data_IF_727532908772
#
_entry.id   IF_727532908772
#
_cell.length_a   1.000
_cell.length_b   1.000
_cell.length_c   1.000
_cell.angle_alpha   90.00
_cell.angle_beta   90.00
_cell.angle_gamma   90.00
#
_symmetry.space_group_name_H-M   'P 1'
#
loop_
_entity.id
_entity.type
_entity.pdbx_description
1 polymer ?
#
# COMPACT_ATOMS: atom_id res chain seq x y z
N UNK A 1 -24.67 4.17 19.77
CA UNK A 1 -24.02 4.38 18.26
C UNK A 1 -24.47 3.79 17.27
N UNK A 2 -25.44 2.52 17.06
CA UNK A 2 -26.37 2.24 15.98
C UNK A 2 -27.39 2.93 15.11
N UNK A 3 -28.05 3.88 16.21
CA UNK A 3 -28.98 4.71 15.63
C UNK A 3 -28.29 5.89 14.52
N UNK A 4 -27.43 6.06 14.68
CA UNK A 4 -26.48 7.31 14.15
C UNK A 4 -25.92 6.65 13.26
N UNK A 5 -25.60 5.45 12.29
CA UNK A 5 -25.55 5.26 11.62
C UNK A 5 -26.11 4.94 10.52
N UNK A 6 -27.60 4.09 11.19
CA UNK A 6 -28.46 3.84 10.22
C UNK A 6 -29.16 5.15 10.27
N UNK A 7 -29.43 6.38 10.48
CA UNK A 7 -30.23 7.68 10.45
C UNK A 7 -29.04 7.99 8.82
N UNK A 8 -27.99 8.13 9.26
CA UNK A 8 -27.02 8.48 7.80
C UNK A 8 -26.84 7.75 6.54
N UNK A 9 -27.56 6.41 6.69
CA UNK A 9 -27.68 5.67 5.25
C UNK A 9 -28.93 6.19 5.28
N UNK A 10 -29.99 6.09 5.62
CA UNK A 10 -31.62 6.87 5.29
C UNK A 10 -31.07 8.37 4.33
N UNK A 11 -30.11 9.07 5.37
CA UNK A 11 -29.94 9.99 4.63
C UNK A 11 -29.68 10.30 3.12
N UNK A 12 -28.36 9.30 3.21
CA UNK A 12 -27.93 8.79 1.71
C UNK A 12 -28.38 8.07 0.79
N UNK A 13 -29.27 7.17 1.02
CA UNK A 13 -30.51 6.50 0.48
C UNK A 13 -31.54 8.06 -0.25
N UNK A 14 -31.84 8.78 0.60
CA UNK A 14 -32.92 9.76 0.07
C UNK A 14 -32.15 10.95 -0.88
N UNK A 15 -30.81 11.58 -0.40
CA UNK A 15 -30.21 12.49 -1.47
C UNK A 15 -29.85 11.71 -2.94
N UNK A 16 -29.38 10.57 -2.92
CA UNK A 16 -29.51 9.51 -4.22
C UNK A 16 -30.72 9.72 -5.04
N UNK A 17 -31.91 9.15 -3.87
CA UNK A 17 -33.29 9.21 -4.69
C UNK A 17 -34.00 10.63 -5.42
N UNK A 18 -33.36 11.38 -4.63
CA UNK A 18 -34.01 12.96 -4.92
C UNK A 18 -33.03 12.95 -6.26
N UNK A 19 -31.26 13.33 -6.20
CA UNK A 19 -30.80 13.41 -7.23
C UNK A 19 -31.22 12.29 -8.77
N UNK A 20 -31.33 11.38 -8.49
CA UNK A 20 -32.42 10.63 -9.48
C UNK A 20 -33.10 11.34 -10.35
N UNK A 21 -34.34 11.29 -9.37
CA UNK A 21 -35.73 12.46 -9.87
C UNK A 21 -35.49 13.93 -10.33
N UNK A 22 -34.92 14.42 -9.46
CA UNK A 22 -34.44 15.92 -10.83
C UNK A 22 -33.95 15.83 -11.70
N UNK A 23 -33.20 14.42 -11.96
CA UNK A 23 -31.92 14.52 -13.01
C UNK A 23 -32.56 14.20 -14.46
N UNK A 24 -33.86 14.73 -14.57
CA UNK A 24 -34.68 14.17 -15.59
C UNK A 24 -34.58 15.57 -16.96
N UNK A 25 -34.19 16.79 -16.85
CA UNK A 25 -33.79 17.40 -17.32
C UNK A 25 -32.21 18.04 -17.16
N UNK A 26 -31.37 17.98 -18.21
CA UNK A 26 -29.99 18.68 -18.07
C UNK A 26 -29.11 18.36 -17.37
N UNK A 27 -28.51 17.76 -16.85
CA UNK A 27 -27.65 17.30 -16.01
C UNK A 27 -26.51 16.11 -16.86
N UNK A 28 -25.20 16.76 -16.47
CA UNK A 28 -23.54 16.08 -16.75
C UNK A 28 -24.19 14.47 -16.87
N UNK A 29 -23.63 13.70 -17.61
CA UNK A 29 -23.47 12.05 -18.10
C UNK A 29 -22.89 11.45 -16.42
N UNK A 30 -21.82 12.29 -16.05
CA UNK A 30 -20.84 12.45 -14.42
C UNK A 30 -21.81 12.01 -13.28
N UNK A 31 -22.51 12.84 -13.09
CA UNK A 31 -23.90 12.84 -12.14
C UNK A 31 -24.35 11.80 -11.92
N UNK A 32 -25.01 11.44 -13.05
CA UNK A 32 -25.85 10.03 -13.07
C UNK A 32 -25.01 8.94 -12.30
N UNK A 33 -23.61 8.92 -12.66
CA UNK A 33 -22.72 8.16 -12.64
C UNK A 33 -22.52 7.73 -11.21
N UNK A 34 -22.10 8.89 -10.50
CA UNK A 34 -21.55 9.60 -8.93
C UNK A 34 -23.13 8.93 -8.31
N UNK A 35 -24.31 8.92 -8.76
CA UNK A 35 -25.56 8.70 -7.89
C UNK A 35 -25.58 6.73 -8.34
N UNK A 36 -25.54 6.76 -8.86
CA UNK A 36 -25.25 4.74 -9.37
C UNK A 36 -24.46 4.85 -7.85
N UNK A 37 -22.64 5.09 -8.15
CA UNK A 37 -21.68 4.52 -7.49
C UNK A 37 -22.45 4.71 -5.77
N UNK A 38 -22.99 5.79 -5.30
CA UNK A 38 -23.91 5.88 -4.24
C UNK A 38 -24.57 4.92 -3.78
N UNK A 39 -25.52 4.42 -4.34
CA UNK A 39 -26.39 3.63 -4.24
C UNK A 39 -25.57 1.97 -4.69
N UNK A 40 -24.61 1.79 -4.85
CA UNK A 40 -24.32 0.44 -4.93
C UNK A 40 -23.15 0.18 -3.51
N UNK A 41 -22.67 1.04 -3.37
CA UNK A 41 -21.79 1.46 -2.57
C UNK A 41 -22.61 1.39 -0.92
N UNK A 42 -23.52 1.78 -0.94
CA UNK A 42 -24.73 1.74 0.26
C UNK A 42 -25.32 0.74 0.62
N UNK A 43 -25.65 0.07 -0.62
CA UNK A 43 -26.42 -1.73 -0.47
C UNK A 43 -25.42 -2.18 -0.56
N UNK A 44 -24.35 -2.66 -0.70
CA UNK A 44 -22.74 -3.21 0.01
C UNK A 44 -22.60 -2.93 1.36
N UNK A 45 -22.34 -1.98 1.90
CA UNK A 45 -22.08 -1.70 3.06
C UNK A 45 -23.62 -2.28 4.05
N UNK A 46 -24.72 -2.18 3.81
CA UNK A 46 -25.95 -2.77 4.25
C UNK A 46 -25.92 -4.27 4.43
N UNK A 47 -25.48 -4.74 3.33
CA UNK A 47 -25.14 -6.20 3.17
C UNK A 47 -23.90 -6.99 3.86
N UNK A 48 -22.31 -6.01 4.29
CA UNK A 48 -21.75 -6.04 5.30
C UNK A 48 -22.47 -6.21 6.47
N UNK A 49 -22.97 -5.18 7.06
CA UNK A 49 -23.38 -4.69 8.05
C UNK A 49 -24.04 -5.95 8.89
N UNK A 50 -25.27 -6.84 7.81
CA UNK A 50 -26.23 -8.04 8.08
C UNK A 50 -25.03 -9.24 8.12
N UNK A 51 -24.06 -9.25 7.47
CA UNK A 51 -23.13 -10.41 7.72
C UNK A 51 -22.52 -10.20 8.93
N UNK A 52 -22.06 -8.93 9.28
CA UNK A 52 -21.33 -8.94 10.88
C UNK A 52 -21.85 -9.64 11.89
N UNK A 53 -23.55 -8.52 11.58
CA UNK A 53 -24.24 -9.08 12.93
C UNK A 53 -24.82 -10.85 12.74
N UNK A 54 -24.55 -11.42 11.79
CA UNK A 54 -25.23 -12.73 11.84
C UNK A 54 -23.71 -13.65 12.40
N UNK A 55 -22.56 -13.28 12.35
CA UNK A 55 -21.48 -13.61 12.51
C UNK A 55 -20.96 -13.50 14.26
N UNK A 56 -21.57 -12.14 15.11
CA UNK A 56 -21.84 -11.86 16.30
C UNK A 56 -23.02 -12.53 16.90
N UNK A 57 -24.03 -13.27 16.22
CA UNK A 57 -25.37 -13.97 16.85
C UNK A 57 -24.87 -15.36 17.07
N UNK A 58 -24.03 -15.90 16.35
CA UNK A 58 -23.74 -17.07 16.28
C UNK A 58 -21.90 -17.34 17.34
N UNK A 59 -21.40 -16.03 17.63
CA UNK A 59 -20.67 -16.24 18.53
C UNK A 59 -21.08 -15.84 19.93
N UNK A 60 -22.35 -15.15 19.90
CA UNK A 60 -23.13 -15.14 21.45
C UNK A 60 -23.49 -16.38 21.77
N UNK A 61 -23.71 -17.09 20.75
CA UNK A 61 -24.52 -18.31 21.13
C UNK A 61 -23.39 -19.52 21.17
N UNK A 62 -22.59 -19.55 20.81
CA UNK A 62 -21.57 -20.13 21.41
C UNK A 62 -20.27 -19.69 22.85
N UNK A 63 -20.80 -18.83 22.85
CA UNK A 63 -19.91 -18.09 24.32
C UNK A 63 -20.94 -18.10 25.11
N UNK A 64 -22.33 -17.97 25.09
CA UNK A 64 -23.25 -18.62 26.23
C UNK A 64 -23.13 -19.92 26.19
N UNK A 65 -23.06 -21.16 24.91
CA UNK A 65 -23.13 -22.15 25.07
C UNK A 65 -21.70 -22.58 26.19
N UNK A 66 -20.77 -22.42 25.81
CA UNK A 66 -18.97 -22.44 26.46
C UNK A 66 -19.14 -22.13 27.85
N UNK A 67 -20.17 -20.69 27.99
CA UNK A 67 -20.02 -20.68 29.91
C UNK A 67 -20.64 -21.25 30.41
N UNK A 68 -22.05 -22.24 29.70
CA UNK A 68 -22.67 -23.16 30.43
C UNK A 68 -21.96 -24.47 30.48
N UNK A 69 -21.46 -24.82 29.76
CA UNK A 69 -20.32 -25.97 29.59
C UNK A 69 -19.22 -25.92 30.50
N UNK A 70 -18.54 -24.88 30.63
CA UNK A 70 -17.53 -24.31 32.07
C UNK A 70 -18.46 -24.60 33.35
N UNK A 71 -19.21 -23.83 33.60
CA UNK A 71 -20.11 -23.44 34.93
C UNK A 71 -20.14 -25.10 35.65
N UNK A 72 -21.11 -25.61 34.63
CA UNK A 72 -21.19 -27.26 34.81
C UNK A 72 -20.05 -27.86 35.37
N UNK A 73 -18.84 -27.59 34.15
CA UNK A 73 -17.76 -28.95 34.58
C UNK A 73 -17.34 -28.06 36.13
N UNK A 74 -17.11 -26.57 35.95
CA UNK A 74 -16.81 -26.00 37.40
C UNK A 74 -17.30 -25.93 38.58
N UNK A 75 -18.71 -26.29 38.75
CA UNK A 75 -19.26 -26.37 40.17
C UNK A 75 -20.51 -27.21 39.33
N UNK A 76 -20.67 -27.77 39.00
CA UNK A 76 -21.12 -29.53 38.71
C UNK A 76 -22.90 -29.12 38.79
N UNK A 77 -24.22 -29.77 39.07
CA UNK A 77 -24.96 -29.57 38.54
C UNK A 77 -25.98 -28.73 39.50
N UNK A 78 -24.88 -28.24 40.37
CA UNK A 78 -26.10 -27.31 41.29
C UNK A 78 -25.89 -25.67 41.28
N UNK A 79 -24.49 -25.42 39.83
CA UNK A 79 -24.36 -24.07 39.89
C UNK A 79 -24.89 -22.87 39.67
N UNK A 80 -25.42 -21.92 40.46
CA UNK A 80 -26.63 -21.17 39.87
C UNK A 80 -27.79 -21.48 41.00
N UNK A 81 -27.72 -22.48 41.71
CA UNK A 81 -28.81 -22.31 42.19
C UNK A 81 -29.06 -21.73 43.64
N UNK A 82 -30.31 -21.53 43.79
CA UNK A 82 -30.64 -20.80 45.33
C UNK A 82 -30.77 -21.57 46.50
N UNK A 83 -30.00 -22.06 47.54
CA UNK A 83 -30.50 -22.87 48.78
C UNK A 83 -30.41 -22.63 49.75
N UNK A 84 -31.76 -23.14 50.45
CA UNK A 84 -31.71 -22.76 51.89
C UNK A 84 -31.50 -24.03 53.00
N UNK A 85 -31.01 -23.33 53.96
CA UNK A 85 -30.49 -24.35 54.68
C UNK A 85 -31.27 -24.18 56.24
N UNK A 86 -32.60 -25.55 56.38
CA UNK A 86 -32.96 -25.34 57.54
C UNK A 86 -32.34 -25.97 58.75
N UNK A 87 -32.80 -25.63 59.76
CA UNK A 87 -32.41 -26.30 61.52
C UNK A 87 -31.42 -26.72 61.44
N UNK A 88 -30.52 -25.49 61.33
CA UNK A 88 -28.73 -26.64 61.41
C UNK A 88 -28.12 -25.12 62.68
N UNK A 89 -27.27 -25.94 63.50
CA UNK A 89 -26.50 -25.33 64.46
C UNK A 89 -25.36 -24.24 63.80
N UNK A 90 -25.39 -23.03 63.68
CA UNK A 90 -24.30 -21.55 63.13
C UNK A 90 -23.36 -22.32 62.68
N UNK A 91 -22.44 -23.43 63.89
CA UNK A 91 -21.26 -23.82 63.43
C UNK A 91 -21.21 -24.85 62.15
N UNK A 92 -22.33 -25.81 62.30
CA UNK A 92 -22.52 -26.68 61.19
C UNK A 92 -22.97 -25.86 59.95
N UNK A 93 -23.73 -24.58 59.87
CA UNK A 93 -24.63 -24.10 58.69
C UNK A 93 -23.19 -23.45 58.25
N UNK A 94 -22.18 -23.07 58.97
CA UNK A 94 -20.79 -22.64 58.40
C UNK A 94 -20.45 -23.47 57.50
N UNK A 95 -20.32 -24.20 57.61
CA UNK A 95 -19.35 -26.06 57.11
C UNK A 95 -19.90 -25.83 55.69
N UNK A 96 -21.08 -26.25 55.93
CA UNK A 96 -22.57 -26.21 54.62
C UNK A 96 -22.58 -24.93 53.85
N UNK A 97 -22.64 -23.45 54.41
CA UNK A 97 -22.26 -22.33 53.38
C UNK A 97 -21.19 -22.39 52.89
N UNK A 98 -20.20 -22.72 52.75
CA UNK A 98 -18.94 -23.00 52.17
C UNK A 98 -18.52 -24.19 51.03
N UNK A 99 -19.63 -25.75 51.16
CA UNK A 99 -19.74 -26.37 50.49
C UNK A 99 -20.68 -26.03 49.45
N UNK A 100 -21.96 -25.18 49.92
CA UNK A 100 -22.97 -24.50 48.54
C UNK A 100 -21.89 -23.63 47.93
N UNK A 101 -21.47 -22.58 48.07
CA UNK A 101 -20.18 -21.83 47.13
C UNK A 101 -19.56 -22.53 46.20
N UNK A 102 -18.45 -23.62 47.27
CA UNK A 102 -17.78 -24.19 45.95
C UNK A 102 -18.85 -25.43 45.05
N UNK A 103 -19.93 -25.44 45.45
CA UNK A 103 -20.38 -25.98 44.32
C UNK A 103 -21.54 -24.80 43.34
N UNK A 104 -20.99 -23.40 43.60
CA UNK A 104 -21.03 -22.54 42.58
C UNK A 104 -22.52 -22.17 42.87
N UNK A 105 -23.50 -22.34 44.11
CA UNK A 105 -25.02 -22.45 44.38
C UNK A 105 -24.50 -20.85 45.15
N UNK A 106 -25.84 -20.31 45.49
CA UNK A 106 -25.73 -18.72 46.19
C UNK A 106 -26.65 -19.46 47.70
N UNK A 107 -26.56 -18.52 48.73
CA UNK A 107 -27.77 -19.08 49.95
C UNK A 107 -28.65 -17.96 49.69
N UNK A 108 -29.63 -18.44 50.19
CA UNK A 108 -30.74 -17.31 50.33
C UNK A 108 -30.73 -16.43 51.56
N UNK A 109 -31.02 -15.52 51.81
CA UNK A 109 -30.74 -14.14 52.63
C UNK A 109 -32.25 -14.55 53.47
N UNK A 110 -33.17 -15.07 52.88
CA UNK A 110 -34.85 -15.45 53.78
C UNK A 110 -34.54 -16.46 55.17
N UNK A 111 -35.11 -15.82 56.11
CA UNK A 111 -35.31 -16.41 57.07
C UNK A 111 -36.01 -17.52 57.21
N UNK A 112 -37.32 -17.31 55.57
CA UNK A 112 -38.19 -18.89 55.45
C UNK A 112 -38.07 -18.78 53.79
N UNK A 113 -38.35 -20.45 53.79
CA UNK A 113 -38.16 -20.75 52.22
C UNK A 113 -39.23 -20.08 51.85
N UNK A 114 -39.04 -19.63 50.31
CA UNK A 114 -39.45 -18.68 49.47
C UNK A 114 -39.56 -19.47 47.90
N UNK A 115 -40.25 -18.84 46.96
CA UNK A 115 -40.35 -19.21 45.78
C UNK A 115 -39.20 -19.36 44.86
N UNK A 116 -37.89 -18.76 45.23
CA UNK A 116 -36.59 -18.14 44.41
C UNK A 116 -35.71 -19.40 44.82
N UNK A 117 -36.33 -20.13 45.84
CA UNK A 117 -35.26 -21.43 46.50
C UNK A 117 -35.55 -22.50 45.14
N UNK A 118 -34.01 -23.33 45.08
CA UNK A 118 -34.41 -24.32 44.02
C UNK A 118 -33.78 -25.06 45.05
N UNK A 119 -33.52 -25.29 46.16
CA UNK A 119 -32.87 -26.38 46.76
C UNK A 119 -32.83 -26.09 48.64
N UNK A 120 -33.28 -27.04 49.14
CA UNK A 120 -33.23 -26.98 50.76
C UNK A 120 -32.60 -28.42 51.65
N UNK A 121 -31.55 -27.03 52.37
CA UNK A 121 -30.86 -28.39 52.59
C UNK A 121 -31.26 -28.55 54.10
N UNK A 122 -31.62 -30.06 54.05
CA UNK A 122 -32.30 -30.92 55.73
C UNK A 122 -30.92 -31.56 56.53
N UNK A 123 -31.09 -31.49 57.98
CA UNK A 123 -30.14 -32.74 59.07
C UNK A 123 -30.73 -33.89 58.65
N UNK A 124 -32.10 -33.74 58.47
CA UNK A 124 -32.45 -35.31 58.48
C UNK A 124 -33.83 -35.56 57.41
N UNK A 125 -33.18 -36.36 56.40
CA UNK A 125 -34.25 -36.72 55.36
C UNK A 125 -35.60 -37.29 55.54
N UNK A 126 -35.62 -37.55 57.02
CA UNK A 126 -36.97 -37.86 57.61
C UNK A 126 -37.83 -36.92 57.55
N UNK A 127 -37.29 -35.78 58.09
CA UNK A 127 -38.14 -34.06 58.57
C UNK A 127 -38.20 -32.61 57.46
N UNK A 128 -38.69 -33.22 56.22
CA UNK A 128 -38.46 -32.44 55.01
C UNK A 128 -39.87 -31.44 55.33
N UNK A 129 -39.60 -29.95 55.48
CA UNK A 129 -40.18 -28.85 56.14
C UNK A 129 -41.18 -28.81 54.81
N UNK A 130 -42.83 -28.90 55.42
CA UNK A 130 -43.81 -28.76 54.77
C UNK A 130 -43.70 -27.89 53.31
N UNK A 131 -43.09 -26.47 53.33
CA UNK A 131 -43.22 -25.65 52.34
C UNK A 131 -42.52 -25.78 51.53
N UNK A 132 -41.27 -27.04 51.74
CA UNK A 132 -40.49 -27.73 50.64
C UNK A 132 -41.14 -28.29 49.65
N UNK A 133 -42.15 -29.40 50.74
CA UNK A 133 -42.92 -30.00 49.60
C UNK A 133 -44.21 -29.38 48.95
N UNK A 134 -44.54 -28.71 49.15
CA UNK A 134 -46.03 -27.64 48.33
C UNK A 134 -45.23 -26.98 47.08
N UNK A 135 -44.14 -26.28 47.72
CA UNK A 135 -43.14 -25.90 46.39
C UNK A 135 -42.24 -26.87 45.20
N UNK A 136 -42.00 -28.04 45.54
CA UNK A 136 -41.74 -29.01 44.73
C UNK A 136 -40.18 -28.94 44.62
N UNK A 137 -39.47 -28.56 45.71
CA UNK A 137 -37.89 -28.24 45.78
C UNK A 137 -37.64 -29.54 45.98
N UNK A 138 -35.94 -28.89 45.50
CA UNK A 138 -35.07 -29.89 45.58
C UNK A 138 -34.45 -30.35 47.27
N UNK A 139 -34.73 -31.76 47.95
CA UNK A 139 -34.37 -31.60 48.66
C UNK A 139 -32.38 -32.46 49.34
N UNK A 140 -32.11 -31.81 50.05
CA UNK A 140 -30.97 -32.35 49.93
C UNK A 140 -30.46 -32.73 51.65
N UNK A 141 -29.95 -33.82 51.85
CA UNK A 141 -28.95 -33.99 53.10
C UNK A 141 -27.28 -33.60 53.34
N UNK A 142 -26.88 -33.40 54.37
CA UNK A 142 -25.50 -33.49 54.35
C UNK A 142 -24.64 -34.39 53.75
N UNK A 143 -24.85 -35.98 53.70
CA UNK A 143 -24.62 -37.16 52.75
C UNK A 143 -24.75 -36.64 51.08
N UNK A 144 -25.77 -36.16 50.72
CA UNK A 144 -26.15 -35.79 49.33
C UNK A 144 -25.38 -34.32 48.88
N UNK A 145 -24.96 -33.45 49.62
CA UNK A 145 -24.08 -32.36 49.19
C UNK A 145 -22.49 -32.84 48.97
N UNK A 146 -22.31 -33.26 50.14
CA UNK A 146 -20.50 -34.12 50.12
C UNK A 146 -20.69 -34.96 48.60
N UNK A 147 -21.18 -35.91 48.64
CA UNK A 147 -21.60 -36.51 47.14
C UNK A 147 -22.03 -36.07 45.82
N UNK A 148 -22.25 -34.89 46.03
CA UNK A 148 -22.26 -33.58 44.83
C UNK A 148 -21.01 -33.45 44.48
N UNK A 149 -20.16 -32.51 45.93
CA UNK A 149 -19.66 -32.30 45.78
C UNK A 149 -18.21 -32.80 45.49
N UNK A 150 -18.25 -34.13 45.55
CA UNK A 150 -17.46 -35.34 44.97
C UNK A 150 -17.44 -35.28 43.73
N UNK A 151 -18.65 -35.98 43.76
CA UNK A 151 -18.79 -35.54 41.71
C UNK A 151 -18.55 -34.90 41.21
N UNK A 152 -18.31 -33.23 41.60
CA UNK A 152 -18.13 -32.24 40.99
C UNK A 152 -16.82 -32.01 40.47
N UNK A 153 -15.86 -32.64 42.09
CA UNK A 153 -14.23 -32.64 41.87
C UNK A 153 -13.90 -33.92 40.86
N UNK A 154 -14.88 -34.95 40.88
CA UNK A 154 -14.06 -35.72 39.97
C UNK A 154 -14.31 -35.48 38.36
N UNK A 155 -15.57 -34.67 38.28
CA UNK A 155 -15.69 -34.50 36.83
C UNK A 155 -14.91 -33.40 36.64
N UNK A 156 -14.45 -32.49 37.52
CA UNK A 156 -13.08 -31.59 37.16
C UNK A 156 -12.18 -31.70 36.89
N UNK A 157 -11.93 -33.07 37.75
CA UNK A 157 -10.38 -33.78 37.44
C UNK A 157 -10.15 -34.57 36.43
N UNK A 158 -11.56 -35.81 35.84
CA UNK A 158 -11.89 -35.74 34.83
C UNK A 158 -11.48 -34.77 33.71
N UNK A 159 -12.28 -33.28 33.62
CA UNK A 159 -11.67 -32.83 32.81
C UNK A 159 -10.24 -31.73 32.53
N UNK A 160 -9.43 -32.04 33.43
CA UNK A 160 -8.37 -31.51 33.38
C UNK A 160 -7.30 -32.46 33.04
N UNK A 161 -7.54 -33.89 33.45
CA UNK A 161 -7.15 -34.98 32.22
C UNK A 161 -7.22 -34.74 31.37
N UNK A 162 -8.36 -34.71 30.84
CA UNK A 162 -9.01 -35.01 29.51
C UNK A 162 -8.23 -33.54 29.05
N UNK A 163 -7.81 -32.43 29.54
CA UNK A 163 -7.76 -31.29 28.61
C UNK A 163 -6.25 -31.44 28.75
N UNK A 164 -5.22 -32.12 29.80
CA UNK A 164 -4.07 -32.51 29.77
C UNK A 164 -3.85 -33.42 28.87
N UNK A 165 -4.60 -34.60 28.17
CA UNK A 165 -4.91 -35.66 27.34
C UNK A 165 -4.63 -34.86 25.80
N UNK A 166 -5.64 -33.63 25.87
CA UNK A 166 -5.91 -33.22 24.52
C UNK A 166 -4.55 -32.30 24.08
N UNK A 167 -4.31 -31.34 25.41
CA UNK A 167 -2.87 -30.46 25.47
C UNK A 167 -1.40 -31.50 25.34
N UNK A 168 -1.66 -32.85 25.91
CA UNK A 168 -0.35 -33.73 25.67
C UNK A 168 -0.49 -34.14 24.27
N UNK A 169 -1.75 -34.45 23.49
CA UNK A 169 -1.85 -34.85 21.90
C UNK A 169 -1.46 -33.55 21.24
N UNK A 170 -1.93 -32.58 21.51
CA UNK A 170 -1.25 -31.02 20.63
C UNK A 170 -0.22 -30.87 20.97
N UNK A 171 1.10 -31.00 22.25
CA UNK A 171 1.88 -30.53 22.49
C UNK A 171 3.06 -31.93 21.39
N UNK A 172 2.94 -33.12 21.72
CA UNK A 172 3.06 -33.55 20.51
C UNK A 172 3.05 -33.70 18.97
N UNK A 173 2.26 -32.51 18.55
CA UNK A 173 2.07 -32.01 17.77
C UNK A 173 2.84 -30.60 17.06
N UNK A 174 3.13 -30.41 18.42
CA UNK A 174 3.42 -28.94 18.64
C UNK A 174 5.41 -28.01 18.74
N UNK A 175 5.95 -29.97 19.13
CA UNK A 175 7.24 -29.31 19.62
C UNK A 175 8.01 -30.55 19.22
N UNK A 176 7.59 -31.29 17.67
CA UNK A 176 8.57 -31.84 17.12
C UNK A 176 9.70 -30.99 16.46
N UNK A 177 10.91 -31.42 16.55
CA UNK A 177 11.92 -30.99 16.64
C UNK A 177 12.96 -31.72 15.97
N UNK A 178 13.68 -31.75 15.01
CA UNK A 178 14.57 -32.76 14.61
C UNK A 178 16.06 -32.08 15.18
N UNK A 179 17.33 -33.05 15.02
CA UNK A 179 18.26 -32.74 14.28
C UNK A 179 18.77 -33.00 13.12
N UNK A 180 19.63 -32.59 12.68
CA UNK A 180 19.68 -32.71 11.16
C UNK A 180 21.23 -32.07 10.52
N UNK A 181 22.11 -33.03 10.41
CA UNK A 181 23.15 -32.29 9.39
C UNK A 181 23.40 -32.09 7.83
N UNK A 182 21.91 -32.17 7.22
CA UNK A 182 22.05 -32.40 5.66
C UNK A 182 20.95 -30.92 5.51
N UNK A 183 21.33 -30.35 4.99
CA UNK A 183 20.54 -29.30 4.56
C UNK A 183 21.74 -28.30 3.30
N UNK A 184 20.86 -28.94 2.25
CA UNK A 184 21.27 -28.33 0.90
C UNK A 184 19.99 -27.02 0.65
N UNK A 185 20.50 -25.31 0.91
CA UNK A 185 19.57 -24.48 0.28
C UNK A 185 18.83 -24.25 -1.03
N UNK A 186 17.77 -24.15 -1.21
CA UNK A 186 17.06 -23.93 -2.46
C UNK A 186 17.92 -23.14 -3.58
N UNK A 187 18.21 -23.51 -4.54
CA UNK A 187 18.69 -22.79 -5.80
C UNK A 187 17.53 -21.33 -5.94
N UNK A 188 18.25 -20.08 -6.04
CA UNK A 188 17.23 -18.74 -6.43
C UNK A 188 18.10 -17.71 -7.18
N UNK A 189 17.18 -17.19 -7.99
CA UNK A 189 17.85 -16.36 -8.72
C UNK A 189 17.15 -14.88 -8.61
N UNK A 190 17.77 -13.53 -9.03
CA UNK A 190 17.53 -11.96 -8.88
C UNK A 190 15.78 -11.99 -9.16
N UNK A 191 14.96 -11.96 -8.76
CA UNK A 191 13.26 -11.20 -9.05
C UNK A 191 13.41 -9.99 -10.19
N UNK A 192 13.01 -10.44 -11.19
CA UNK A 192 12.47 -9.69 -12.02
C UNK A 192 12.37 -8.03 -11.78
N UNK A 193 12.54 -7.16 -11.68
CA UNK A 193 11.89 -5.89 -10.97
C UNK A 193 11.75 -5.81 -9.47
N UNK A 194 11.98 -6.59 -8.54
CA UNK A 194 11.95 -6.45 -6.81
C UNK A 194 13.92 -6.51 -6.46
N UNK A 195 14.54 -5.17 -6.33
CA UNK A 195 16.02 -5.32 -6.06
C UNK A 195 16.25 -5.87 -4.93
N UNK A 196 16.55 -6.92 -4.02
CA UNK A 196 16.92 -7.47 -3.25
C UNK A 196 16.09 -8.41 -2.78
N UNK A 197 15.22 -9.16 -3.32
CA UNK A 197 14.40 -10.56 -3.53
C UNK A 197 14.87 -11.44 -4.77
N UNK A 198 14.70 -12.00 -4.42
CA UNK A 198 15.05 -13.70 -4.84
C UNK A 198 14.05 -14.38 -5.10
N UNK A 199 13.77 -15.61 -6.09
CA UNK A 199 12.78 -16.33 -6.66
C UNK A 199 13.51 -17.77 -6.81
N UNK A 200 13.10 -18.87 -6.08
CA UNK A 200 13.39 -20.31 -5.58
C UNK A 200 13.20 -20.63 -7.23
N UNK A 201 14.48 -21.45 -8.13
CA UNK A 201 14.23 -22.06 -9.10
C UNK A 201 14.34 -23.67 -9.35
N UNK A 202 15.04 -23.96 -7.81
CA UNK A 202 15.08 -25.21 -7.57
C UNK A 202 14.55 -25.55 -5.82
N UNK A 203 14.17 -26.65 -5.75
CA UNK A 203 13.77 -26.68 -4.35
C UNK A 203 15.47 -27.40 -3.93
N UNK A 204 15.39 -26.93 -2.13
CA UNK A 204 16.28 -27.17 -1.10
C UNK A 204 16.49 -28.88 -0.80
N UNK A 205 17.37 -29.60 -0.47
CA UNK A 205 17.13 -30.84 0.12
C UNK A 205 17.32 -30.73 1.53
N UNK A 206 16.28 -31.48 2.78
CA UNK A 206 16.79 -31.50 3.85
C UNK A 206 16.73 -33.42 4.30
N UNK A 207 17.55 -33.66 5.25
CA UNK A 207 17.56 -34.86 5.97
C UNK A 207 17.17 -34.73 7.65
N UNK A 208 16.02 -35.45 7.53
CA UNK A 208 15.91 -35.57 8.98
C UNK A 208 16.66 -36.81 10.02
N UNK A 209 16.99 -36.60 10.93
CA UNK A 209 17.29 -37.74 11.95
C UNK A 209 16.00 -38.06 12.50
N UNK A 210 15.80 -39.20 12.59
CA UNK A 210 14.91 -39.98 12.74
C UNK A 210 15.10 -40.50 14.23
N UNK A 211 14.55 -40.44 15.57
CA UNK A 211 14.55 -41.57 16.50
C UNK A 211 13.65 -42.94 16.13
N UNK A 212 14.24 -44.12 16.84
CA UNK A 212 13.20 -45.24 16.82
C UNK A 212 12.17 -45.15 17.23
N UNK A 213 11.74 -44.03 17.83
CA UNK A 213 10.28 -44.14 18.22
C UNK A 213 9.39 -43.54 17.46
N UNK A 214 10.42 -42.46 16.22
CA UNK A 214 9.55 -41.96 15.73
C UNK A 214 8.92 -42.22 14.10
N UNK A 215 7.73 -42.50 13.85
CA UNK A 215 6.91 -43.41 12.93
C UNK A 215 7.69 -42.99 11.37
N UNK A 216 7.38 -43.89 10.65
CA UNK A 216 7.94 -43.61 8.97
C UNK A 216 8.22 -42.62 8.76
N UNK A 217 6.82 -42.11 8.68
CA UNK A 217 6.14 -40.37 7.68
C UNK A 217 5.77 -39.64 8.65
N UNK A 218 6.83 -38.67 10.01
CA UNK A 218 6.20 -38.30 11.12
C UNK A 218 5.89 -36.77 10.63
N UNK A 219 6.58 -36.16 9.15
CA UNK A 219 6.25 -35.07 8.64
C UNK A 219 5.26 -35.72 7.10
N UNK A 220 4.62 -34.45 6.99
CA UNK A 220 3.46 -34.40 6.17
C UNK A 220 3.87 -33.56 4.46
N UNK A 221 3.86 -33.29 3.50
CA UNK A 221 3.66 -33.01 2.20
C UNK A 221 3.02 -31.85 2.73
N UNK A 222 3.21 -30.29 2.72
CA UNK A 222 2.65 -28.49 2.78
C UNK A 222 2.69 -28.42 4.22
N UNK A 223 3.55 -29.16 5.20
CA UNK A 223 3.82 -28.44 6.24
C UNK A 223 5.24 -28.15 6.19
N UNK A 224 5.09 -26.94 7.40
CA UNK A 224 5.61 -25.89 7.78
C UNK A 224 7.09 -26.45 8.37
N UNK A 225 8.69 -25.92 7.77
CA UNK A 225 9.72 -26.27 8.96
C UNK A 225 10.50 -25.08 8.87
N UNK A 226 10.62 -24.39 10.34
CA UNK A 226 12.19 -23.44 10.39
C UNK A 226 13.29 -24.42 10.89
N UNK A 227 14.03 -23.99 9.76
CA UNK A 227 15.94 -24.02 10.31
C UNK A 227 16.48 -23.60 11.02
N UNK A 228 17.13 -23.54 12.06
CA UNK A 228 18.02 -23.05 12.82
C UNK A 228 19.34 -23.69 12.99
N UNK A 229 20.56 -22.76 12.27
CA UNK A 229 22.10 -23.60 12.83
C UNK A 229 22.25 -23.08 14.12
N UNK A 230 22.57 -23.87 15.25
CA UNK A 230 23.29 -23.94 16.03
C UNK A 230 24.24 -23.84 17.09
N UNK A 231 25.35 -23.52 15.97
CA UNK A 231 26.22 -23.47 16.16
C UNK A 231 27.01 -22.12 15.84
N UNK A 232 25.75 -21.16 15.90
CA UNK A 232 26.18 -19.81 15.52
C UNK A 232 25.17 -18.82 16.47
N UNK A 233 25.63 -17.91 17.75
CA UNK A 233 24.84 -17.40 18.10
C UNK A 233 24.37 -15.84 17.57
N UNK A 234 24.58 -15.55 16.33
CA UNK A 234 24.27 -14.37 15.72
C UNK A 234 22.91 -14.47 14.85
N UNK A 235 22.02 -13.20 14.25
CA UNK A 235 21.03 -13.38 13.42
C UNK A 235 21.09 -14.52 12.39
N UNK A 236 22.35 -14.58 11.93
CA UNK A 236 22.25 -15.79 10.92
C UNK A 236 22.46 -16.85 11.10
N UNK A 237 22.05 -17.42 12.30
CA UNK A 237 21.83 -18.75 12.88
C UNK A 237 19.94 -19.29 12.55
N UNK A 238 19.20 -18.09 11.87
CA UNK A 238 17.87 -18.57 11.12
C UNK A 238 18.47 -19.19 9.77
N UNK A 239 18.15 -20.35 9.39
CA UNK A 239 18.18 -20.56 7.80
C UNK A 239 16.93 -20.13 6.90
N UNK A 240 16.07 -20.13 7.86
CA UNK A 240 14.42 -19.46 7.13
C UNK A 240 13.24 -20.72 7.92
N UNK A 241 12.31 -20.75 7.03
CA UNK A 241 11.02 -21.39 6.75
C UNK A 241 10.84 -21.81 5.35
N UNK A 242 10.64 -23.19 5.64
CA UNK A 242 10.37 -23.78 4.28
C UNK A 242 9.23 -24.52 4.58
N UNK A 243 8.40 -25.27 3.14
CA UNK A 243 7.72 -25.79 2.96
C UNK A 243 8.13 -27.12 2.46
N UNK A 244 7.10 -28.33 2.96
CA UNK A 244 7.81 -29.58 2.42
C UNK A 244 6.77 -29.73 1.04
N UNK A 245 8.01 -29.69 -0.06
CA UNK A 245 7.08 -30.12 -1.11
C UNK A 245 7.14 -31.53 -1.35
N UNK A 246 7.64 -32.32 -0.89
CA UNK A 246 7.98 -33.82 -0.88
C UNK A 246 8.48 -34.75 0.19
N UNK A 247 8.28 -35.93 0.30
CA UNK A 247 8.63 -36.41 1.48
C UNK A 247 8.94 -37.72 0.68
N UNK A 248 10.18 -38.10 0.68
CA UNK A 248 11.15 -39.60 0.21
C UNK A 248 10.87 -40.38 1.20
N UNK A 249 11.51 -41.44 1.32
CA UNK A 249 11.63 -42.88 1.59
C UNK A 249 12.55 -42.67 3.13
N UNK A 250 12.28 -43.65 4.29
CA UNK A 250 13.09 -43.55 5.20
C UNK A 250 14.16 -44.63 4.84
N UNK A 251 15.84 -43.90 4.88
CA UNK A 251 16.29 -44.93 5.28
C UNK A 251 17.23 -45.16 6.14
N UNK A 252 17.11 -45.31 7.24
CA UNK A 252 17.30 -46.36 8.26
C UNK A 252 16.71 -45.09 8.88
N UNK A 253 17.47 -44.61 10.22
CA UNK A 253 17.33 -43.03 10.71
C UNK A 253 17.21 -41.73 9.68
N UNK A 254 17.35 -41.82 8.41
CA UNK A 254 17.22 -40.49 7.74
C UNK A 254 15.77 -41.33 7.20
N UNK A 255 15.14 -39.71 6.84
CA UNK A 255 14.33 -39.31 6.08
C UNK A 255 14.26 -38.02 5.04
N UNK A 256 14.25 -37.95 3.89
CA UNK A 256 15.11 -37.22 3.16
C UNK A 256 13.49 -36.34 2.69
N UNK A 257 13.36 -35.26 2.35
CA UNK A 257 12.43 -34.43 2.07
C UNK A 257 12.86 -33.24 1.34
N UNK A 258 12.16 -32.99 0.40
CA UNK A 258 12.05 -32.16 -1.31
C UNK A 258 11.55 -30.43 -0.04
N UNK A 259 12.33 -29.15 -0.33
CA UNK A 259 11.67 -28.41 0.89
C UNK A 259 11.85 -27.15 0.04
N UNK A 260 10.75 -26.19 -0.61
CA UNK A 260 10.69 -24.83 -1.43
C UNK A 260 10.70 -23.89 -0.01
N UNK A 261 11.41 -22.65 -0.35
CA UNK A 261 11.14 -21.41 0.69
C UNK A 261 10.05 -21.45 0.48
N UNK A 262 8.91 -21.18 2.36
CA UNK A 262 8.05 -20.91 1.87
C UNK A 262 7.55 -19.01 1.96
N UNK A 263 8.49 -18.30 1.89
CA UNK A 263 8.21 -17.07 1.76
C UNK A 263 10.10 -16.45 0.95
N UNK A 264 9.57 -15.60 0.21
CA UNK A 264 10.35 -15.17 -0.90
C UNK A 264 12.04 -15.05 -0.31
N UNK A 265 13.03 -15.50 -0.94
CA UNK A 265 14.34 -14.90 -0.05
C UNK A 265 14.82 -13.30 -0.15
N UNK A 266 15.41 -12.89 0.51
CA UNK A 266 15.91 -11.88 0.31
C UNK A 266 17.62 -12.17 0.65
N UNK A 267 18.49 -10.61 0.96
CA UNK A 267 19.74 -10.56 0.60
C UNK A 267 20.58 -10.88 2.05
N UNK A 268 19.53 -11.36 2.97
CA UNK A 268 19.91 -12.02 4.33
C UNK A 268 20.08 -13.36 4.46
N UNK A 269 18.72 -14.14 3.69
CA UNK A 269 18.83 -15.40 3.40
C UNK A 269 19.70 -15.83 2.62
N UNK A 270 20.08 -15.18 1.97
CA UNK A 270 21.07 -15.64 1.22
C UNK A 270 22.28 -15.76 1.78
N UNK A 271 22.86 -15.05 2.21
CA UNK A 271 23.58 -14.85 3.63
C UNK A 271 24.16 -15.58 4.38
N UNK A 272 22.98 -16.13 5.27
CA UNK A 272 22.96 -17.10 5.71
C UNK A 272 23.00 -18.43 5.25
N UNK A 273 22.30 -19.03 3.90
CA UNK A 273 22.70 -19.97 2.78
C UNK A 273 24.20 -20.45 3.30
N UNK A 274 24.95 -19.00 2.51
CA UNK A 274 26.49 -19.11 2.15
C UNK A 274 27.16 -19.65 3.10
N UNK A 275 26.92 -18.59 4.90
CA UNK A 275 27.26 -19.08 6.10
C UNK A 275 27.35 -20.34 6.60
N UNK A 276 26.28 -20.90 6.13
CA UNK A 276 26.09 -22.30 6.25
C UNK A 276 26.71 -23.37 5.39
N UNK A 277 26.96 -22.92 4.06
CA UNK A 277 27.55 -24.02 2.96
C UNK A 277 29.05 -23.64 3.29
N UNK A 278 29.22 -22.39 3.54
CA UNK A 278 31.03 -22.15 4.45
C UNK A 278 31.22 -23.12 5.65
N UNK A 279 30.37 -23.03 6.57
CA UNK A 279 30.26 -24.14 7.76
C UNK A 279 30.30 -25.18 7.84
N UNK A 280 29.77 -25.98 6.50
CA UNK A 280 29.53 -27.39 6.58
C UNK A 280 31.03 -27.75 6.18
N UNK A 281 31.46 -27.62 5.24
CA UNK A 281 33.05 -27.90 4.62
C UNK A 281 33.89 -27.57 5.50
N UNK A 282 33.62 -26.77 6.70
CA UNK A 282 34.59 -26.57 7.82
C UNK A 282 34.64 -27.61 8.95
N UNK A 283 33.32 -27.26 9.09
CA UNK A 283 32.85 -28.16 10.75
C UNK A 283 32.85 -29.83 10.53
N UNK A 284 33.69 -30.43 11.31
CA UNK A 284 33.80 -31.83 11.79
C UNK A 284 31.98 -32.60 11.89
N UNK A 285 30.97 -31.71 12.57
CA UNK A 285 29.93 -32.25 12.64
C UNK A 285 28.98 -31.04 12.91
N UNK A 286 28.47 -30.76 11.91
CA UNK A 286 27.29 -29.29 11.37
C UNK A 286 26.17 -29.65 12.40
N UNK A 287 24.99 -29.02 12.71
CA UNK A 287 24.13 -29.18 13.70
C UNK A 287 23.28 -28.33 13.49
N UNK A 288 21.97 -29.09 12.45
CA UNK A 288 20.73 -28.16 12.37
C UNK A 288 19.54 -28.43 12.97
N UNK A 289 18.70 -27.48 13.91
CA UNK A 289 17.47 -27.82 14.94
C UNK A 289 16.82 -27.45 13.58
N UNK A 290 15.72 -28.18 13.65
CA UNK A 290 14.62 -28.54 12.45
C UNK A 290 13.15 -28.30 12.79
N UNK A 291 12.30 -27.56 13.19
CA UNK A 291 11.19 -27.30 13.95
C UNK A 291 9.93 -27.32 12.83
N UNK A 292 9.28 -28.17 13.53
CA UNK A 292 7.49 -28.10 12.47
C UNK A 292 6.87 -26.64 12.93
N UNK A 293 6.97 -26.48 14.33
CA UNK A 293 6.58 -25.35 15.02
C UNK A 293 7.78 -24.74 16.08
N UNK A 294 7.33 -22.97 15.54
CA UNK A 294 8.40 -22.44 16.88
C UNK A 294 8.11 -22.71 18.44
N UNK A 295 9.40 -22.93 19.34
CA UNK A 295 8.38 -23.21 20.86
C UNK A 295 8.39 -21.68 21.40
N UNK A 296 6.65 -22.06 21.17
CA UNK A 296 5.78 -20.94 22.09
C UNK A 296 6.21 -21.19 23.68
N UNK A 297 6.96 -20.42 24.98
CA UNK A 297 7.04 -20.28 25.90
C UNK A 297 5.79 -19.86 26.15
N UNK A 298 5.04 -20.49 27.58
CA UNK A 298 3.97 -20.10 27.97
C UNK A 298 3.80 -18.39 28.64
N UNK A 299 4.17 -17.76 28.29
CA UNK A 299 4.48 -16.15 28.86
C UNK A 299 4.02 -15.60 27.99
N UNK A 300 4.37 -15.77 26.62
CA UNK A 300 3.47 -14.49 25.51
C UNK A 300 2.84 -15.05 24.26
N UNK A 301 1.72 -14.78 24.78
CA UNK A 301 0.21 -14.97 23.60
C UNK A 301 0.74 -14.42 22.46
N UNK A 302 0.50 -14.80 21.38
CA UNK A 302 0.87 -15.02 19.52
C UNK A 302 1.85 -16.11 19.56
N UNK A 303 1.43 -16.90 18.96
CA UNK A 303 2.63 -17.96 18.35
C UNK A 303 3.88 -17.13 17.70
N UNK A 304 5.46 -17.31 17.76
CA UNK A 304 5.88 -17.01 17.44
C UNK A 304 6.32 -16.61 15.45
N UNK A 305 5.61 -18.35 15.23
CA UNK A 305 5.35 -18.48 13.82
C UNK A 305 4.83 -17.72 13.44
N UNK A 306 3.15 -17.58 13.38
CA UNK A 306 2.11 -16.86 13.70
C UNK A 306 2.61 -15.25 13.56
N UNK A 307 3.40 -14.63 14.72
CA UNK A 307 4.10 -13.42 14.47
C UNK A 307 5.02 -13.25 13.57
N UNK A 308 5.62 -13.91 13.32
CA UNK A 308 6.95 -14.20 12.49
C UNK A 308 6.42 -13.91 10.70
N UNK A 309 5.81 -14.66 10.36
CA UNK A 309 4.88 -15.17 8.89
C UNK A 309 3.50 -14.52 8.97
N UNK A 310 2.78 -14.66 9.95
CA UNK A 310 1.23 -13.89 9.57
C UNK A 310 0.22 -15.15 10.31
N UNK A 311 -0.96 -14.24 10.01
CA UNK A 311 -2.25 -15.63 9.95
C UNK A 311 -3.26 -15.19 8.79
N UNK A 312 -3.31 -16.26 8.04
CA UNK A 312 -4.37 -16.44 7.12
C UNK A 312 -5.95 -16.72 7.64
N UNK A 313 -6.58 -15.78 7.63
CA UNK A 313 -7.95 -16.09 8.35
C UNK A 313 -8.94 -15.87 6.67
N UNK A 314 -9.22 -17.48 6.29
CA UNK A 314 -10.26 -17.89 5.46
C UNK A 314 -11.21 -17.22 6.22
N UNK A 315 -11.78 -16.31 5.20
CA UNK A 315 -13.00 -15.55 5.64
C UNK A 315 -14.20 -16.13 4.09
N UNK A 316 -15.28 -16.23 4.36
CA UNK A 316 -16.17 -16.20 2.91
C UNK A 316 -16.21 -15.19 1.68
N UNK A 317 -15.39 -14.56 1.84
CA UNK A 317 -14.39 -13.48 0.85
C UNK A 317 -13.50 -13.45 -0.10
N UNK A 318 -12.95 -14.72 0.54
CA UNK A 318 -11.40 -15.17 0.08
C UNK A 318 -10.43 -14.88 1.55
N UNK A 319 -9.50 -15.74 1.56
CA UNK A 319 -8.76 -15.31 2.87
C UNK A 319 -7.96 -13.48 2.68
N UNK A 320 -8.06 -13.56 4.14
CA UNK A 320 -7.22 -12.28 4.38
C UNK A 320 -6.06 -12.36 5.57
N UNK A 321 -5.18 -12.07 4.68
CA UNK A 321 -3.21 -12.15 5.13
C UNK A 321 -3.14 -11.34 5.98
N UNK A 322 -3.49 -11.42 7.29
CA UNK A 322 -2.50 -10.52 8.33
C UNK A 322 -0.53 -10.87 8.22
N UNK A 323 0.18 -10.16 7.21
CA UNK A 323 1.58 -10.41 7.31
C UNK A 323 2.08 -10.19 8.32
N UNK A 324 3.28 -10.75 9.12
CA UNK A 324 3.83 -11.22 9.92
C UNK A 324 4.99 -10.31 10.20
N UNK A 325 5.42 -9.88 10.91
CA UNK A 325 7.52 -9.64 11.01
C UNK A 325 7.72 -9.41 9.64
N UNK A 326 8.06 -10.55 9.44
CA UNK A 326 8.94 -11.30 8.21
C UNK A 326 7.96 -11.08 6.62
N UNK A 327 6.53 -10.99 6.73
CA UNK A 327 5.99 -10.11 5.77
C UNK A 327 6.04 -8.82 5.52
N UNK A 328 6.17 -7.60 6.96
CA UNK A 328 5.87 -6.53 7.18
C UNK A 328 7.73 -6.16 6.41
N UNK A 329 8.49 -6.61 6.77
CA UNK A 329 10.30 -6.57 6.49
C UNK A 329 9.98 -6.54 4.65
N UNK A 330 9.39 -7.33 4.13
CA UNK A 330 9.49 -8.09 2.76
C UNK A 330 8.45 -6.73 2.04
N UNK A 331 7.47 -6.49 2.55
CA UNK A 331 6.97 -5.12 1.95
C UNK A 331 7.37 -3.74 2.20
N UNK A 332 8.05 -3.55 3.25
CA UNK A 332 9.43 -2.60 3.27
C UNK A 332 10.01 -2.61 2.52
N UNK A 333 10.69 -3.79 2.16
CA UNK A 333 11.72 -3.73 0.64
C UNK A 333 11.71 -4.00 -0.33
N UNK A 334 10.37 -3.97 -0.69
CA UNK A 334 9.47 -3.66 -2.07
C UNK A 334 9.01 -2.26 -2.09
N UNK A 335 8.37 -1.91 -0.95
CA UNK A 335 8.31 0.03 -1.25
C UNK A 335 10.21 0.58 -1.22
N UNK A 336 11.00 0.13 -0.80
CA UNK A 336 12.37 0.94 -0.74
C UNK A 336 12.59 0.42 -2.41
N UNK A 337 12.64 -0.60 -2.91
CA UNK A 337 12.88 -1.00 -4.13
C UNK A 337 12.34 -0.21 -5.33
N UNK A 338 10.93 -0.01 -4.53
CA UNK A 338 10.12 1.09 -5.84
C UNK A 338 10.36 2.59 -5.39
N UNK A 339 10.51 3.03 -4.12
CA UNK A 339 11.17 4.56 -4.04
C UNK A 339 12.48 4.56 -4.88
N UNK A 340 13.65 3.47 -4.76
CA UNK A 340 14.40 3.36 -5.54
C UNK A 340 14.61 3.57 -7.04
N UNK A 341 13.18 3.16 -7.48
CA UNK A 341 13.43 3.64 -8.90
C UNK A 341 12.57 4.60 -9.16
N UNK A 342 12.13 5.03 -8.67
CA UNK A 342 11.16 6.44 -8.77
C UNK A 342 11.98 7.24 -8.43
N UNK A 343 13.09 7.61 -7.35
CA UNK A 343 14.38 8.23 -7.63
C UNK A 343 15.05 8.40 -8.85
N UNK A 344 15.53 7.20 -9.36
CA UNK A 344 16.22 6.80 -10.72
C UNK A 344 15.45 7.77 -11.66
N UNK A 345 13.65 7.48 -12.09
CA UNK A 345 13.06 8.24 -12.95
C UNK A 345 13.52 9.76 -12.81
N UNK A 346 13.18 10.76 -11.05
CA UNK A 346 13.44 11.56 -11.46
C UNK A 346 14.54 12.24 -11.26
N UNK A 347 15.85 11.58 -11.11
CA UNK A 347 17.41 11.99 -11.56
C UNK A 347 17.48 12.03 -12.94
N UNK A 348 16.57 11.43 -14.19
CA UNK A 348 16.49 11.43 -15.54
C UNK A 348 15.92 12.55 -15.76
N UNK A 349 14.19 12.96 -15.16
CA UNK A 349 13.54 13.64 -15.71
C UNK A 349 14.60 15.13 -15.48
N UNK A 350 14.91 15.62 -14.29
CA UNK A 350 15.75 16.67 -13.99
C UNK A 350 17.28 16.88 -14.68
N UNK A 351 17.72 15.44 -14.92
CA UNK A 351 19.13 15.55 -16.31
C UNK A 351 17.94 16.12 -17.70
N UNK A 352 16.86 15.78 -17.72
CA UNK A 352 16.59 15.96 -19.09
C UNK A 352 15.93 17.51 -19.00
N UNK A 353 15.11 18.29 -18.06
CA UNK A 353 14.79 19.30 -17.82
C UNK A 353 16.03 20.35 -17.68
N UNK A 354 17.40 20.00 -17.26
CA UNK A 354 18.43 20.58 -17.36
C UNK A 354 19.17 21.07 -18.78
N UNK A 355 19.13 19.68 -19.40
CA UNK A 355 19.63 20.36 -20.78
C UNK A 355 18.60 21.04 -21.23
N UNK A 356 16.81 20.78 -21.42
CA UNK A 356 15.98 21.77 -21.99
C UNK A 356 15.95 23.28 -21.63
N UNK A 357 16.65 23.81 -20.12
CA UNK A 357 17.18 24.50 -19.69
C UNK A 357 18.16 25.31 -20.34
N UNK A 358 19.75 24.80 -20.83
CA UNK A 358 20.36 25.14 -21.18
C UNK A 358 20.19 25.29 -22.88
N UNK A 359 19.90 24.44 -24.10
CA UNK A 359 19.19 25.05 -24.89
C UNK A 359 18.72 26.14 -24.64
N UNK A 360 17.53 26.55 -23.81
CA UNK A 360 16.62 27.62 -24.20
C UNK A 360 17.50 29.12 -23.97
N UNK A 361 18.66 28.64 -22.93
CA UNK A 361 18.90 29.92 -22.37
C UNK A 361 20.24 29.85 -23.91
N UNK A 362 21.28 28.86 -24.93
CA UNK A 362 21.50 28.82 -26.01
C UNK A 362 20.46 29.45 -27.03
N UNK A 363 19.65 29.59 -27.06
CA UNK A 363 18.72 30.33 -28.33
C UNK A 363 18.56 31.52 -27.99
N UNK A 364 18.14 32.06 -26.84
CA UNK A 364 18.44 33.44 -26.20
C UNK A 364 19.32 33.72 -26.25
N UNK A 365 20.50 33.20 -26.29
CA UNK A 365 21.26 34.15 -26.55
C UNK A 365 21.49 34.57 -27.64
N UNK A 366 21.50 33.06 -28.97
CA UNK A 366 21.30 33.57 -30.21
C UNK A 366 20.48 35.06 -30.47
N UNK A 367 18.89 34.60 -30.30
CA UNK A 367 18.03 36.03 -30.83
C UNK A 367 18.71 37.06 -30.18
N UNK A 368 19.56 37.45 -29.08
CA UNK A 368 20.24 38.12 -28.66
C UNK A 368 21.13 39.02 -29.56
N UNK A 369 21.89 38.49 -30.09
CA UNK A 369 22.84 38.18 -31.26
C UNK A 369 21.94 39.24 -32.20
N UNK A 370 21.34 38.27 -32.76
CA UNK A 370 20.22 38.56 -34.34
C UNK A 370 20.08 39.44 -33.45
N UNK A 371 19.34 40.32 -33.22
CA UNK A 371 18.31 41.11 -32.67
C UNK A 371 19.76 42.52 -32.57
N UNK A 372 20.74 42.38 -32.22
CA UNK A 372 21.89 43.44 -32.36
C UNK A 372 22.64 43.62 -33.47
N UNK A 373 22.52 42.45 -34.33
CA UNK A 373 22.84 42.21 -35.69
C UNK A 373 21.74 42.98 -36.75
N UNK A 374 20.48 43.19 -36.44
CA UNK A 374 19.49 43.81 -37.13
C UNK A 374 19.09 45.12 -36.82
N UNK A 375 19.71 45.59 -35.63
CA UNK A 375 19.81 46.97 -35.00
C UNK A 375 21.07 47.70 -35.84
N UNK A 376 22.41 47.06 -36.46
CA UNK A 376 23.82 47.35 -36.68
C UNK A 376 23.25 47.75 -38.54
N UNK A 377 22.46 47.06 -38.97
CA UNK A 377 22.06 46.63 -40.00
C UNK A 377 20.75 47.96 -40.48
N UNK A 378 20.03 47.94 -39.66
CA UNK A 378 18.67 49.11 -39.44
C UNK A 378 19.79 50.64 -39.65
N UNK A 379 20.65 50.57 -38.69
CA UNK A 379 21.30 51.88 -38.93
C UNK A 379 22.27 52.39 -40.26
N UNK A 380 22.49 51.08 -40.74
CA UNK A 380 23.47 50.81 -41.48
C UNK A 380 22.45 51.38 -42.94
N UNK A 381 21.33 51.01 -43.24
CA UNK A 381 20.12 50.69 -44.38
C UNK A 381 20.13 52.75 -43.82
N UNK A 382 19.62 52.98 -43.08
CA UNK A 382 19.48 54.51 -42.74
C UNK A 382 20.41 55.37 -43.00
N UNK A 383 21.49 55.46 -42.85
CA UNK A 383 22.51 55.78 -43.40
C UNK A 383 23.09 55.78 -44.87
N UNK A 384 22.61 54.51 -45.50
CA UNK A 384 22.91 54.61 -46.47
C UNK A 384 21.56 55.54 -47.52
N UNK A 385 20.36 55.18 -46.68
CA UNK A 385 19.04 56.36 -47.43
C UNK A 385 19.68 57.10 -47.20
N UNK A 386 19.99 57.85 -46.45
CA UNK A 386 20.43 59.38 -46.13
C UNK A 386 21.18 59.61 -47.07
N UNK A 387 22.08 59.27 -47.18
CA UNK A 387 23.40 59.43 -48.31
C UNK A 387 22.88 59.29 -49.70
N UNK A 388 21.85 58.44 -50.20
CA UNK A 388 21.13 58.77 -51.58
C UNK A 388 19.85 59.94 -51.63
N UNK A 389 19.17 60.27 -50.67
CA UNK A 389 18.59 61.54 -50.91
C UNK A 389 19.38 62.70 -50.84
N UNK A 390 20.65 62.78 -50.23
CA UNK A 390 21.56 63.68 -50.12
C UNK A 390 22.25 63.67 -51.92
N UNK A 391 22.13 62.74 -52.29
CA UNK A 391 22.59 62.41 -53.21
C UNK A 391 21.47 63.34 -54.55
N UNK A 392 20.51 62.89 -53.98
CA UNK A 392 19.52 63.08 -55.21
C UNK A 392 19.09 64.22 -54.94
N UNK A 393 18.97 64.92 -53.87
CA UNK A 393 19.45 66.84 -53.88
C UNK A 393 20.54 67.58 -54.58
N UNK A 394 21.50 67.04 -54.28
CA UNK A 394 22.81 67.44 -55.13
C UNK A 394 22.43 67.75 -56.33
N UNK A 395 21.66 66.12 -57.15
CA UNK A 395 21.50 65.81 -58.69
C UNK A 395 20.32 67.17 -59.06
N UNK A 396 19.44 67.02 -58.20
CA UNK A 396 18.36 68.34 -58.55
C UNK A 396 18.70 69.53 -58.81
N UNK A 397 19.46 69.72 -58.03
CA UNK A 397 20.11 71.35 -58.10
C UNK A 397 21.20 71.09 -59.10
N UNK A 398 22.01 70.24 -59.84
CA UNK A 398 22.76 70.30 -60.78
C UNK A 398 22.04 70.67 -61.61
N UNK A 399 21.12 69.77 -62.51
CA UNK A 399 19.88 69.52 -63.37
C UNK A 399 19.50 71.33 -62.92
N UNK A 400 19.22 71.65 -62.29
CA UNK A 400 18.17 73.37 -62.32
C UNK A 400 19.49 74.09 -63.05
N UNK A 401 20.56 73.74 -61.99
CA UNK A 401 22.02 74.99 -62.28
C UNK A 401 22.20 74.28 -64.15
N UNK A 402 21.43 73.43 -64.38
CA UNK A 402 22.16 72.78 -66.18
C UNK A 402 21.43 73.34 -66.64
N UNK A 403 20.01 73.58 -66.41
CA UNK A 403 18.42 74.17 -67.45
C UNK A 403 18.95 75.21 -67.23
N UNK A 404 19.33 76.09 -66.45
CA UNK A 404 19.43 77.51 -66.29
C UNK A 404 20.59 78.06 -67.03
N UNK A 405 21.45 77.58 -67.33
CA UNK A 405 23.00 77.50 -68.30
C UNK A 405 22.41 77.38 -69.61
N UNK A 406 21.14 76.12 -70.06
CA UNK A 406 20.81 76.13 -71.19
C UNK A 406 20.16 76.75 -71.63
N UNK A 407 19.27 77.46 -70.97
CA UNK A 407 18.25 78.57 -71.17
C UNK A 407 19.31 79.91 -71.31
N UNK A 408 20.45 80.15 -70.45
CA UNK A 408 21.29 81.11 -70.18
C UNK A 408 21.88 81.33 -72.17
N UNK A 409 22.77 79.77 -72.49
CA UNK A 409 23.17 79.67 -73.63
C UNK A 409 22.34 79.50 -75.02
N UNK A 410 21.47 79.39 -74.69
CA UNK A 410 20.39 79.77 -75.65
C UNK A 410 19.73 81.02 -76.22
N UNK A 411 20.16 81.74 -75.34
CA UNK A 411 19.22 83.34 -75.12
C UNK A 411 20.61 83.76 -75.54
N UNK A 412 21.92 83.25 -75.46
CA UNK A 412 23.14 84.17 -76.14
C UNK A 412 23.15 83.40 -77.56
N UNK A 413 22.73 82.27 -77.84
CA UNK A 413 22.77 81.83 -79.37
C UNK A 413 21.78 82.45 -79.82
N UNK A 414 20.54 82.91 -79.73
CA UNK A 414 19.41 84.19 -79.82
C UNK A 414 19.89 85.18 -80.34
N UNK A 415 20.50 85.46 -79.50
CA UNK A 415 21.21 87.07 -79.52
C UNK A 415 22.81 87.11 -80.46
N UNK A 416 23.73 86.23 -80.56
CA UNK A 416 23.92 86.41 -81.73
C UNK A 416 23.45 86.07 -83.37
N UNK A 417 22.74 85.03 -83.14
CA UNK A 417 21.83 84.95 -84.29
C UNK A 417 20.99 86.32 -85.03
N UNK A 418 20.39 86.60 -83.76
CA UNK A 418 20.11 88.14 -84.06
C UNK A 418 20.58 89.40 -84.52
N UNK A 419 22.05 89.43 -83.54
CA UNK A 419 23.42 90.16 -84.71
C UNK A 419 23.95 89.74 -86.00
N UNK A 420 24.15 88.48 -85.99
CA UNK A 420 24.34 88.02 -87.48
C UNK A 420 23.03 88.36 -88.03
N UNK A 421 22.14 88.11 -88.68
CA UNK A 421 20.96 88.22 -89.01
C UNK A 421 20.82 90.33 -89.14
N UNK A 422 21.25 91.05 -88.32
CA UNK A 422 21.44 92.09 -88.89
C UNK A 422 22.48 92.13 -89.29
N UNK A 423 23.55 92.01 -89.19
CA UNK A 423 24.59 92.02 -90.07
C UNK A 423 24.78 91.59 -91.48
N UNK A 424 23.99 90.30 -91.85
CA UNK A 424 23.57 90.04 -93.00
C UNK A 424 22.68 91.01 -93.60
N UNK A 425 21.12 91.85 -93.22
CA UNK A 425 20.73 92.50 -93.32
C UNK A 425 21.59 94.72 -93.85
N UNK A 426 22.52 94.36 -92.82
CA UNK A 426 23.78 95.65 -93.35
C UNK A 426 24.70 95.60 -94.52
N UNK A 427 24.54 94.48 -94.68
CA UNK A 427 25.72 93.88 -96.48
C UNK A 427 24.60 93.87 -97.20
N UNK A 428 23.21 93.65 -97.29
CA UNK A 428 22.47 93.49 -98.40
C UNK A 428 21.85 95.01 -99.23
N UNK A 429 21.88 96.01 -98.11
CA UNK A 429 21.80 97.78 -98.76
C UNK A 429 22.88 97.52 -99.90
N UNK A 430 21.51 97.56 -101.61
CA UNK A 430 22.62 97.95 -102.65
C UNK A 430 22.86 99.26 -102.76
N UNK A 431 24.13 100.17 -102.85
CA UNK A 431 23.85 101.72 -103.49
C UNK A 431 24.41 101.68 -104.91
N UNK A 432 23.15 101.93 -105.36
CA UNK A 432 23.24 102.47 -107.04
C UNK A 432 23.71 103.89 -107.28
N UNK A 433 25.20 104.00 -108.35
CA UNK A 433 25.69 104.88 -109.25
C UNK A 433 25.72 106.11 -109.25
N UNK A 434 26.09 107.12 -109.97
CA UNK A 434 26.70 107.65 -111.44
C UNK A 434 27.46 108.60 -111.19
N UNK A 435 28.06 109.17 -112.14
CA UNK A 435 28.93 109.85 -112.97
C UNK A 435 28.09 110.62 -113.84
N UNK A 436 28.99 112.13 -113.53
CA UNK A 436 29.40 113.41 -114.33
C UNK A 436 28.30 113.68 -115.55
N UNK A 437 27.94 114.93 -115.91
CA UNK A 437 29.04 116.40 -116.37
C UNK A 437 28.22 117.71 -116.50
N UNK A 438 28.58 118.85 -116.34
CA UNK A 438 28.41 119.73 -117.50
C UNK A 438 29.18 121.13 -116.81
N UNK A 439 30.15 121.86 -117.14
CA UNK A 439 29.97 122.30 -118.91
C UNK A 439 30.54 123.83 -118.82
N UNK A 440 31.72 124.32 -119.61
CA UNK A 440 32.31 125.67 -120.33
C UNK A 440 31.82 126.22 -119.99
N UNK A 441 32.55 127.86 -119.67
CA UNK A 441 32.44 129.11 -120.88
C UNK A 441 34.09 129.94 -120.26
N UNK A 442 34.30 130.58 -121.88
CA UNK A 442 35.52 130.66 -121.92
C UNK A 442 35.96 132.13 -121.02
N UNK A 443 36.90 133.06 -120.93
CA UNK A 443 37.19 134.16 -122.47
C UNK A 443 39.03 134.57 -122.01
N UNK A 444 39.44 134.98 -123.55
CA UNK A 444 41.10 134.53 -124.50
C UNK A 444 42.30 134.33 -124.57
#
# INVERSE_FOLDING_TARGET
>A
MQYVFIGLIVILLLAGAVALVLGRQGINRTTLVFAWLVLVTTAGFIFLAGRVGERERIWREKVRDLNAQIRTTTFGTYAGKVFFISDTADSEAAGLRQKILQLGGSLSNSKTIRSNVDVVVVNDPEKIPPKAKELSLEVLDKTAINNALTETLQGLEAAIIQKRREQARIETWRNRHWSSAFFTPPKVEPEPGNVGLYKAVSNGELRLILSAEDSEKPVNTGAELALFNLATDDERGFLGIFSIEEVGQREGNLLALSIAPLTTPDAHDLAAWKDWSLFTRAAKNPRIAVYEDLPSSNELSFDALTALVGTEIKTAAGPIASSGLEGMRRNLLQELSRVGNMTAQISLATAATQRERDRKKETANGLMKDREAWKEDSQFAQGALAKLEARGGTLKKNLQETRTRVLALRTELEELNARLMAEINRAEKPKENSSATRGTAALR
#
